data_IF_809907210526
#
_entry.id   IF_809907210526
#
_cell.length_a   1.000
_cell.length_b   1.000
_cell.length_c   1.000
_cell.angle_alpha   90.00
_cell.angle_beta   90.00
_cell.angle_gamma   90.00
#
_symmetry.space_group_name_H-M   'P 1'
#
loop_
_entity.id
_entity.type
_entity.pdbx_description
1 polymer ?
#
# COMPACT_ATOMS: atom_id res chain seq x y z
N UNK A 1 23.34 1.43 -46.30
CA UNK A 1 22.25 2.26 -45.12
C UNK A 1 23.23 2.21 -43.89
N UNK A 2 23.33 3.38 -43.61
CA UNK A 2 23.63 3.94 -42.20
C UNK A 2 23.37 3.65 -41.06
N UNK A 3 23.64 2.79 -40.08
CA UNK A 3 22.84 2.15 -38.88
C UNK A 3 22.94 3.78 -37.91
N UNK A 4 22.04 3.91 -37.70
CA UNK A 4 21.53 4.95 -36.92
C UNK A 4 22.64 5.20 -35.55
N UNK A 5 24.06 5.62 -35.79
CA UNK A 5 24.45 5.68 -34.23
C UNK A 5 24.13 6.35 -32.94
N UNK A 6 23.78 4.77 -31.88
CA UNK A 6 23.24 5.59 -30.75
C UNK A 6 23.61 6.99 -30.61
N UNK A 7 22.54 7.54 -30.04
CA UNK A 7 23.06 8.38 -29.18
C UNK A 7 24.13 8.96 -28.26
N UNK A 8 25.38 9.81 -27.77
CA UNK A 8 26.33 9.54 -26.87
C UNK A 8 26.01 9.71 -25.00
N UNK A 9 25.86 8.65 -24.68
CA UNK A 9 25.63 8.36 -23.24
C UNK A 9 25.88 10.00 -22.37
N UNK A 10 24.70 10.79 -21.64
CA UNK A 10 24.83 11.73 -21.29
C UNK A 10 25.80 11.29 -19.95
N UNK A 11 26.62 12.71 -19.60
CA UNK A 11 27.89 11.82 -18.56
C UNK A 11 27.07 13.37 -17.61
N UNK A 12 27.04 12.75 -16.48
CA UNK A 12 25.95 13.23 -15.25
C UNK A 12 27.32 13.92 -14.34
N UNK A 13 27.76 15.47 -14.58
CA UNK A 13 28.30 16.00 -13.65
C UNK A 13 27.99 15.36 -11.78
N UNK A 14 29.36 15.69 -11.05
CA UNK A 14 28.78 15.02 -9.82
C UNK A 14 27.76 15.92 -8.72
N UNK A 15 28.10 17.07 -8.63
CA UNK A 15 27.00 18.28 -8.66
C UNK A 15 25.53 17.78 -8.34
N UNK A 16 25.16 16.98 -9.88
CA UNK A 16 23.91 16.97 -10.08
C UNK A 16 23.47 15.19 -9.81
N UNK A 17 24.33 14.48 -8.50
CA UNK A 17 23.84 13.23 -8.44
C UNK A 17 23.56 13.46 -6.87
N UNK A 18 22.45 12.65 -7.05
CA UNK A 18 22.31 12.53 -5.12
C UNK A 18 23.18 11.57 -4.21
N UNK A 19 22.82 12.34 -3.22
CA UNK A 19 24.13 11.87 -2.47
C UNK A 19 23.60 10.43 -1.57
N UNK A 20 22.31 9.78 -1.81
CA UNK A 20 21.80 9.17 -1.00
C UNK A 20 21.62 7.85 -1.94
N UNK A 21 20.83 8.01 -3.37
CA UNK A 21 21.22 7.03 -4.49
C UNK A 21 22.51 6.60 -5.24
N UNK A 22 23.51 7.69 -5.43
CA UNK A 22 23.97 8.09 -6.27
C UNK A 22 23.71 8.14 -7.80
N UNK A 23 22.21 8.32 -8.03
CA UNK A 23 22.04 8.52 -9.61
C UNK A 23 21.72 9.81 -9.94
N UNK A 24 21.36 10.48 -11.21
CA UNK A 24 20.66 12.05 -11.15
C UNK A 24 19.92 12.41 -10.59
N UNK A 25 19.75 13.53 -9.52
CA UNK A 25 18.72 14.13 -8.93
C UNK A 25 17.69 13.89 -9.60
N UNK A 26 16.43 13.60 -8.87
CA UNK A 26 15.57 13.47 -9.64
C UNK A 26 13.82 13.84 -8.51
N UNK A 27 12.92 14.92 -8.78
CA UNK A 27 12.34 15.69 -8.33
C UNK A 27 13.44 16.16 -6.84
N UNK A 28 14.16 17.42 -7.20
CA UNK A 28 15.69 17.83 -6.33
C UNK A 28 14.20 18.91 -5.00
N UNK A 29 14.70 17.91 -3.48
CA UNK A 29 14.26 18.45 -2.52
C UNK A 29 15.50 19.28 -1.80
N UNK A 30 15.19 20.62 -1.49
CA UNK A 30 16.49 21.95 -0.62
C UNK A 30 15.65 21.59 0.92
N UNK A 31 16.94 20.70 1.69
CA UNK A 31 16.51 20.97 3.38
C UNK A 31 16.26 22.72 3.35
N UNK A 32 16.29 22.79 4.40
CA UNK A 32 17.01 24.14 5.60
C UNK A 32 18.39 24.59 5.38
N UNK A 33 18.81 22.94 5.43
CA UNK A 33 20.79 23.26 5.80
C UNK A 33 21.04 23.04 4.41
N UNK A 34 20.71 23.52 2.93
CA UNK A 34 20.79 23.85 2.06
C UNK A 34 21.51 22.62 0.95
N UNK A 35 21.28 20.97 1.69
CA UNK A 35 21.53 19.69 0.92
C UNK A 35 20.39 19.81 0.18
N UNK A 36 20.69 18.84 -0.79
CA UNK A 36 20.14 18.43 -2.02
C UNK A 36 20.11 17.24 -2.61
N UNK A 37 18.95 16.23 -2.43
CA UNK A 37 18.85 15.04 -2.63
C UNK A 37 17.17 15.02 -3.82
N UNK A 38 17.13 13.93 -4.11
CA UNK A 38 15.48 12.98 -4.37
C UNK A 38 14.43 13.47 -3.63
N UNK A 39 13.24 13.82 -3.77
CA UNK A 39 12.05 13.70 -2.73
C UNK A 39 11.80 12.46 -2.48
N UNK A 40 12.32 11.13 -3.17
CA UNK A 40 11.99 10.01 -2.62
C UNK A 40 12.49 9.50 -1.69
N UNK A 41 14.46 10.04 -1.76
CA UNK A 41 15.25 9.26 -1.22
C UNK A 41 15.17 10.33 0.45
N UNK A 42 14.66 11.20 0.04
CA UNK A 42 14.59 12.40 1.45
C UNK A 42 13.39 11.64 2.07
N UNK A 43 11.94 11.09 1.21
CA UNK A 43 11.32 10.20 1.98
C UNK A 43 11.52 9.27 2.62
N UNK A 44 12.08 8.35 2.36
CA UNK A 44 12.89 6.78 2.72
C UNK A 44 13.69 7.06 4.27
N UNK A 45 14.72 8.15 3.95
CA UNK A 45 15.56 8.82 5.11
C UNK A 45 14.98 9.55 6.03
N UNK A 46 13.61 9.86 6.23
CA UNK A 46 12.45 10.34 6.60
C UNK A 46 11.97 8.70 7.58
N UNK A 47 12.07 8.25 6.89
CA UNK A 47 10.99 6.91 7.37
C UNK A 47 12.00 6.07 8.19
N UNK A 48 13.32 5.85 8.00
CA UNK A 48 14.41 4.99 8.15
C UNK A 48 15.24 5.76 9.77
N UNK A 49 15.56 7.37 9.55
CA UNK A 49 15.62 7.70 10.39
C UNK A 49 15.22 8.24 12.02
N UNK A 50 14.00 7.75 11.88
CA UNK A 50 12.56 7.40 13.01
C UNK A 50 13.18 6.02 13.64
N UNK A 51 14.18 5.29 13.31
CA UNK A 51 14.15 4.21 13.71
C UNK A 51 14.64 4.06 15.65
N UNK A 52 13.51 4.42 16.51
CA UNK A 52 13.30 3.88 17.35
C UNK A 52 11.92 4.92 17.98
N UNK A 53 10.57 4.08 17.76
CA UNK A 53 9.24 4.84 17.36
C UNK A 53 9.35 5.83 16.28
N UNK A 54 8.28 5.36 15.33
CA UNK A 54 7.90 5.94 14.52
C UNK A 54 7.18 7.27 14.83
N UNK A 55 7.59 8.77 14.62
CA UNK A 55 7.40 9.66 14.97
C UNK A 55 6.62 10.15 14.00
N UNK A 56 4.93 10.27 13.96
CA UNK A 56 4.31 11.23 13.44
C UNK A 56 4.81 12.44 12.67
N UNK A 57 4.20 12.50 11.74
CA UNK A 57 4.40 13.90 11.07
C UNK A 57 3.50 14.76 11.57
N UNK A 58 4.59 16.15 12.38
CA UNK A 58 3.42 16.25 13.44
C UNK A 58 3.09 18.05 12.40
N UNK A 59 3.58 18.28 11.52
CA UNK A 59 3.20 19.35 10.67
C UNK A 59 1.57 18.82 10.32
N UNK A 60 0.75 19.67 10.71
CA UNK A 60 -0.98 19.85 10.90
C UNK A 60 -1.30 19.60 9.71
N UNK A 61 -1.36 18.74 8.99
CA UNK A 61 -2.35 18.89 7.82
C UNK A 61 -3.64 18.56 8.38
N UNK A 62 -4.84 19.40 8.14
CA UNK A 62 -5.62 19.28 8.72
C UNK A 62 -6.09 18.46 8.38
N UNK A 63 -7.05 17.41 8.97
CA UNK A 63 -7.39 16.30 8.72
C UNK A 63 -8.89 15.87 7.66
N UNK A 64 -9.65 17.30 7.21
CA UNK A 64 -10.73 17.93 6.43
C UNK A 64 -9.55 18.16 5.03
N UNK A 65 -8.70 17.79 4.80
CA UNK A 65 -8.03 18.47 3.65
C UNK A 65 -6.87 17.19 2.87
N UNK A 66 -7.65 15.66 3.31
CA UNK A 66 -7.25 14.40 2.36
C UNK A 66 -7.25 14.99 0.95
N UNK A 67 -6.46 15.22 0.34
CA UNK A 67 -6.26 14.89 -1.27
C UNK A 67 -6.15 13.54 -1.43
N UNK A 68 -6.26 12.79 -2.35
CA UNK A 68 -6.48 11.62 -2.67
C UNK A 68 -5.00 11.11 -3.47
N UNK A 69 -4.95 12.78 -4.19
CA UNK A 69 -3.80 13.18 -4.84
C UNK A 69 -1.98 14.18 -4.11
N UNK A 70 -2.26 13.76 -3.02
CA UNK A 70 -1.41 14.39 -2.35
C UNK A 70 -0.38 13.46 -2.60
N UNK A 71 1.16 14.01 -2.52
CA UNK A 71 2.02 13.72 -3.01
C UNK A 71 2.77 13.70 -1.72
N UNK A 72 3.51 12.77 -0.80
CA UNK A 72 3.73 12.82 0.71
C UNK A 72 5.12 13.01 0.46
N UNK A 73 6.31 13.04 -0.77
CA UNK A 73 7.67 13.37 -0.50
C UNK A 73 8.00 15.13 -0.54
N UNK A 74 6.72 15.91 -0.63
CA UNK A 74 7.18 17.15 -0.26
C UNK A 74 7.18 18.12 1.06
N UNK A 75 6.06 16.57 2.34
CA UNK A 75 6.28 17.97 3.52
C UNK A 75 6.93 16.51 4.66
N UNK A 76 8.31 16.82 4.77
CA UNK A 76 8.81 15.85 5.57
C UNK A 76 9.87 16.41 6.46
N UNK A 77 9.38 16.44 7.86
CA UNK A 77 10.51 16.11 8.63
C UNK A 77 11.14 15.55 9.17
N UNK A 78 12.97 15.45 9.44
CA UNK A 78 13.62 14.88 9.56
C UNK A 78 14.96 15.18 9.69
N UNK A 79 15.47 14.51 10.08
CA UNK A 79 16.97 15.01 10.89
C UNK A 79 17.94 14.32 8.95
N UNK A 80 18.69 16.23 8.57
CA UNK A 80 18.89 15.58 7.31
C UNK A 80 19.90 14.68 7.03
N UNK A 81 20.32 13.98 5.58
CA UNK A 81 21.15 12.76 5.43
C UNK A 81 22.37 12.99 5.84
N UNK A 82 22.78 13.76 5.13
CA UNK A 82 24.09 14.62 5.16
C UNK A 82 24.91 15.05 6.56
N UNK A 83 23.39 16.11 7.26
CA UNK A 83 24.54 17.04 8.07
C UNK A 83 23.71 16.85 9.76
N UNK A 84 22.62 15.60 9.00
CA UNK A 84 22.29 14.98 10.84
C UNK A 84 21.35 16.18 11.32
N UNK A 85 21.06 17.60 11.31
CA UNK A 85 20.50 18.50 11.41
C UNK A 85 19.22 18.48 11.21
N UNK A 86 18.24 18.58 12.09
CA UNK A 86 16.47 18.46 11.87
C UNK A 86 16.04 19.52 10.81
N UNK A 87 15.56 19.27 10.06
CA UNK A 87 15.21 19.82 8.75
C UNK A 87 13.93 19.55 8.41
N UNK A 88 13.42 20.59 7.60
CA UNK A 88 12.32 20.31 6.09
C UNK A 88 12.59 20.20 5.06
N UNK A 89 12.01 19.51 4.29
CA UNK A 89 12.86 19.26 3.22
C UNK A 89 11.70 20.09 2.01
N UNK A 90 11.70 20.84 1.13
CA UNK A 90 11.09 21.80 -0.02
C UNK A 90 11.21 21.23 -1.48
N UNK A 91 9.97 21.46 -2.19
CA UNK A 91 10.69 21.08 -3.70
C UNK A 91 11.12 22.17 -4.02
N UNK A 92 12.62 21.78 -5.22
CA UNK A 92 13.12 22.69 -5.98
C UNK A 92 12.80 22.95 -7.46
N UNK A 93 11.81 23.21 -7.89
CA UNK A 93 11.22 23.25 -9.22
C UNK A 93 12.38 23.70 -10.06
N UNK A 94 13.15 24.96 -9.47
CA UNK A 94 14.30 25.21 -10.58
C UNK A 94 15.44 24.69 -10.90
N UNK A 95 15.84 23.39 -10.27
CA UNK A 95 17.15 23.18 -10.28
C UNK A 95 16.24 21.71 -11.07
N UNK A 96 14.80 21.14 -10.68
CA UNK A 96 14.23 20.38 -11.49
C UNK A 96 13.89 20.56 -13.12
N UNK A 97 13.99 21.62 -13.45
CA UNK A 97 13.77 21.90 -14.84
C UNK A 97 15.40 22.49 -15.28
N UNK A 98 15.98 22.57 -14.19
CA UNK A 98 18.15 22.52 -15.08
C UNK A 98 18.25 21.48 -15.38
N UNK A 99 17.62 20.31 -14.41
CA UNK A 99 18.00 19.12 -14.84
C UNK A 99 17.64 18.50 -16.19
N UNK A 100 15.94 18.30 -16.48
CA UNK A 100 15.59 17.67 -16.96
C UNK A 100 16.20 18.17 -18.62
N UNK A 101 16.58 20.30 -18.48
CA UNK A 101 16.50 20.69 -19.52
C UNK A 101 18.96 19.87 -20.33
N UNK A 102 19.79 19.77 -19.03
CA UNK A 102 20.26 19.22 -19.39
C UNK A 102 20.83 17.91 -19.21
N UNK A 103 20.12 17.40 -18.63
CA UNK A 103 19.89 15.51 -18.78
C UNK A 103 18.58 14.72 -19.34
N UNK A 104 18.06 15.65 -20.71
CA UNK A 104 16.52 14.82 -20.66
C UNK A 104 16.15 13.79 -20.86
N UNK A 105 17.80 12.94 -21.66
CA UNK A 105 17.36 11.45 -21.59
C UNK A 105 17.09 10.69 -19.92
N UNK A 106 18.17 11.16 -19.43
CA UNK A 106 18.51 10.33 -18.30
C UNK A 106 17.34 10.65 -16.74
N UNK A 107 16.81 12.29 -16.96
CA UNK A 107 15.67 12.76 -16.40
C UNK A 107 14.34 11.79 -16.72
N UNK A 108 14.14 11.38 -17.72
CA UNK A 108 12.66 11.19 -18.37
C UNK A 108 13.68 9.20 -17.63
N UNK A 109 14.05 8.92 -17.62
CA UNK A 109 14.52 7.15 -17.35
C UNK A 109 14.36 7.55 -15.26
N UNK A 110 14.66 8.31 -15.09
CA UNK A 110 14.42 8.57 -13.57
C UNK A 110 13.01 8.54 -13.34
N UNK A 111 12.42 9.65 -14.46
CA UNK A 111 10.81 9.88 -13.85
C UNK A 111 10.18 8.45 -14.21
N UNK A 112 10.44 7.68 -15.24
CA UNK A 112 9.98 6.22 -15.27
C UNK A 112 10.17 5.27 -14.30
N UNK A 113 11.44 5.44 -13.65
CA UNK A 113 12.03 4.63 -12.71
C UNK A 113 10.75 5.18 -11.40
N UNK A 114 10.77 6.69 -10.80
CA UNK A 114 10.46 7.11 -9.87
C UNK A 114 8.84 6.84 -9.82
N UNK A 115 8.00 7.26 -11.11
CA UNK A 115 6.55 6.78 -11.24
C UNK A 115 6.32 5.38 -11.33
N UNK A 116 7.18 4.15 -11.49
CA UNK A 116 6.84 2.81 -11.64
C UNK A 116 6.86 2.94 -10.07
N UNK A 117 8.02 3.63 -8.81
CA UNK A 117 8.26 3.24 -7.71
C UNK A 117 7.34 4.07 -6.93
N UNK A 118 6.65 4.94 -6.97
CA UNK A 118 5.28 5.67 -6.66
C UNK A 118 3.68 4.65 -7.10
N UNK A 119 3.98 4.27 -7.90
CA UNK A 119 3.11 3.01 -8.20
C UNK A 119 1.93 3.46 -9.29
N UNK A 120 2.40 4.33 -10.23
CA UNK A 120 1.37 5.27 -11.66
C UNK A 120 2.25 4.48 -12.47
N UNK A 121 3.06 3.53 -12.89
CA UNK A 121 3.51 2.75 -14.00
C UNK A 121 3.55 1.14 -13.51
N UNK A 122 3.35 0.39 -13.79
CA UNK A 122 3.68 -0.98 -13.64
C UNK A 122 5.75 -0.97 -13.73
N UNK A 123 6.01 -1.80 -12.51
CA UNK A 123 7.44 -1.85 -12.80
C UNK A 123 8.15 -2.97 -13.48
N UNK A 124 9.68 -3.12 -13.44
CA UNK A 124 10.15 -4.46 -14.35
C UNK A 124 9.42 -5.42 -13.37
N UNK A 125 8.45 -6.04 -14.07
CA UNK A 125 8.14 -7.60 -13.57
C UNK A 125 6.31 -7.39 -12.97
N UNK A 126 6.08 -5.91 -13.55
CA UNK A 126 4.21 -5.97 -13.48
C UNK A 126 4.13 -5.65 -11.92
N UNK A 127 4.90 -4.67 -11.11
CA UNK A 127 4.81 -4.54 -9.71
C UNK A 127 4.30 -3.27 -9.95
N UNK A 128 3.50 -2.44 -9.24
CA UNK A 128 2.76 -1.38 -8.97
C UNK A 128 2.74 -0.76 -7.35
N UNK A 129 3.55 0.05 -7.06
CA UNK A 129 3.33 0.74 -5.67
C UNK A 129 2.17 0.97 -5.28
N UNK A 130 1.95 1.15 -4.03
CA UNK A 130 0.61 1.61 -3.13
C UNK A 130 0.79 2.43 -2.22
N UNK A 131 0.70 3.74 -1.71
CA UNK A 131 0.94 4.11 -0.46
C UNK A 131 -0.69 4.30 0.54
N UNK A 132 -0.11 3.95 1.98
CA UNK A 132 -1.11 3.56 2.19
C UNK A 132 -0.66 4.89 3.95
N UNK A 133 -1.93 5.15 4.12
CA UNK A 133 -1.93 6.26 5.03
C UNK A 133 -3.04 5.52 6.05
N UNK A 134 -2.72 5.37 8.07
CA UNK A 134 -3.02 4.72 8.78
C UNK A 134 -3.15 5.83 9.83
N UNK A 135 -4.37 6.07 10.52
CA UNK A 135 -4.46 7.04 11.50
C UNK A 135 -6.01 7.22 12.12
N UNK A 136 -5.63 7.62 13.49
CA UNK A 136 -7.17 8.54 13.89
C UNK A 136 -6.99 9.87 14.00
N UNK A 137 -8.27 10.14 13.92
CA UNK A 137 -8.83 11.73 14.25
C UNK A 137 -9.61 11.57 16.13
N UNK A 138 -8.91 12.52 16.80
CA UNK A 138 -9.36 12.54 18.09
C UNK A 138 -9.57 13.85 18.79
N UNK A 139 -10.83 14.11 19.25
CA UNK A 139 -11.59 15.04 20.29
C UNK A 139 -12.35 14.17 21.61
N UNK A 140 -11.89 15.78 22.26
CA UNK A 140 -12.31 15.23 23.80
C UNK A 140 -14.18 15.77 23.75
N UNK A 141 -15.02 14.84 23.99
CA UNK A 141 -16.12 15.66 24.03
C UNK A 141 -16.69 16.06 25.84
N UNK A 142 -16.79 16.72 25.58
CA UNK A 142 -16.65 18.02 26.78
C UNK A 142 -18.57 17.67 27.22
N UNK A 143 -18.76 17.37 28.21
CA UNK A 143 -20.29 17.50 28.97
C UNK A 143 -21.14 15.57 29.33
N UNK A 144 -20.43 14.80 28.90
CA UNK A 144 -20.67 13.05 29.13
C UNK A 144 -20.21 12.95 30.69
N UNK A 145 -21.21 12.49 31.43
CA UNK A 145 -20.65 12.52 32.66
C UNK A 145 -20.35 11.06 32.70
N UNK A 146 -20.23 10.69 31.63
CA UNK A 146 -19.82 8.56 31.54
C UNK A 146 -18.19 9.17 31.23
N UNK A 147 -17.68 7.85 31.45
CA UNK A 147 -15.74 7.81 31.29
C UNK A 147 -15.62 7.74 29.64
N UNK A 148 -16.71 7.86 29.00
CA UNK A 148 -16.23 7.49 27.52
C UNK A 148 -15.87 9.25 26.51
N UNK A 149 -14.84 9.18 27.08
CA UNK A 149 -14.66 11.15 26.73
C UNK A 149 -14.43 10.98 25.66
N UNK A 150 -13.20 10.36 24.82
CA UNK A 150 -12.41 10.02 23.80
C UNK A 150 -13.40 9.77 22.25
N UNK A 151 -13.91 10.60 21.95
CA UNK A 151 -14.43 10.44 19.95
C UNK A 151 -13.51 10.39 19.00
N UNK A 152 -13.04 9.51 18.54
CA UNK A 152 -12.02 9.15 17.63
C UNK A 152 -12.40 8.77 16.63
N UNK A 153 -11.75 8.97 15.44
CA UNK A 153 -11.90 8.42 13.99
C UNK A 153 -10.96 7.34 13.47
N UNK A 154 -10.88 6.34 13.30
CA UNK A 154 -9.65 5.23 13.12
C UNK A 154 -9.71 5.47 11.14
N UNK A 155 -8.88 5.75 10.59
CA UNK A 155 -9.55 5.62 9.32
C UNK A 155 -7.34 4.97 8.29
N UNK A 156 -7.96 4.45 7.11
CA UNK A 156 -6.86 4.11 6.59
C UNK A 156 -7.22 4.55 4.78
N UNK A 157 -6.45 5.52 4.30
CA UNK A 157 -6.08 5.81 3.02
C UNK A 157 -5.37 5.36 1.86
N UNK A 158 -5.57 5.44 0.57
CA UNK A 158 -4.78 4.59 -0.24
C UNK A 158 -4.23 5.55 -1.40
N UNK A 159 -3.52 5.89 -2.13
CA UNK A 159 -3.28 6.17 -3.36
C UNK A 159 -4.20 5.43 -4.17
N UNK A 160 -4.22 4.36 -4.34
CA UNK A 160 -5.34 3.34 -5.09
C UNK A 160 -6.36 2.84 -4.16
N UNK A 161 -7.31 3.37 -4.15
CA UNK A 161 -8.62 2.65 -3.43
C UNK A 161 -9.25 2.06 -4.23
N UNK A 162 -8.96 2.03 -5.57
CA UNK A 162 -9.89 1.06 -6.49
C UNK A 162 -9.29 -0.39 -6.79
N UNK A 163 -8.18 -0.65 -6.26
CA UNK A 163 -7.85 -1.66 -5.85
C UNK A 163 -8.14 -2.97 -4.66
N UNK A 164 -8.66 -1.95 -3.63
CA UNK A 164 -9.22 -2.65 -2.47
C UNK A 164 -10.43 -3.47 -2.96
N UNK A 165 -10.59 -4.45 -2.53
CA UNK A 165 -11.89 -4.77 -2.11
C UNK A 165 -12.70 -4.55 -0.92
N UNK A 166 -12.21 -4.63 0.40
CA UNK A 166 -12.33 -4.38 1.87
C UNK A 166 -11.00 -4.46 2.29
N UNK A 167 -11.26 -3.53 3.76
CA UNK A 167 -10.80 -3.39 4.87
C UNK A 167 -11.20 -3.61 6.30
N UNK A 168 -10.65 -4.90 6.63
CA UNK A 168 -11.34 -5.36 7.72
C UNK A 168 -10.80 -4.48 9.03
N UNK A 169 -11.37 -4.00 9.99
CA UNK A 169 -10.75 -3.45 11.38
C UNK A 169 -11.12 -4.34 12.49
N UNK A 170 -10.19 -4.92 13.02
CA UNK A 170 -10.10 -5.70 14.21
C UNK A 170 -10.15 -4.53 15.07
N UNK A 171 -11.29 -3.94 16.50
CA UNK A 171 -11.23 -3.25 17.51
C UNK A 171 -10.87 -4.13 18.76
N UNK A 172 -10.70 -3.35 19.76
CA UNK A 172 -10.72 -4.33 20.89
C UNK A 172 -11.77 -4.90 21.51
N UNK A 173 -11.98 -6.08 21.69
CA UNK A 173 -12.92 -7.15 22.36
C UNK A 173 -14.26 -6.21 22.89
N UNK A 174 -14.11 -5.24 23.67
CA UNK A 174 -15.15 -4.27 24.20
C UNK A 174 -16.04 -3.72 23.42
N UNK A 175 -15.33 -3.66 22.13
CA UNK A 175 -16.61 -2.80 21.23
C UNK A 175 -17.43 -3.84 20.41
N UNK A 176 -18.58 -3.56 19.90
CA UNK A 176 -19.74 -4.04 19.44
C UNK A 176 -20.07 -3.60 18.22
N UNK A 177 -20.22 -4.12 17.15
CA UNK A 177 -19.20 -5.03 16.80
C UNK A 177 -17.49 -5.15 17.39
N UNK A 178 -16.84 -6.25 17.39
CA UNK A 178 -15.40 -5.81 17.59
C UNK A 178 -14.46 -6.14 16.15
N UNK A 179 -15.36 -6.60 15.04
CA UNK A 179 -14.72 -6.23 13.54
C UNK A 179 -16.08 -5.26 13.14
N UNK A 180 -15.01 -4.58 12.08
CA UNK A 180 -15.90 -3.42 11.10
C UNK A 180 -14.96 -4.14 9.50
N UNK A 181 -16.37 -3.90 8.84
CA UNK A 181 -15.73 -4.13 7.25
C UNK A 181 -15.91 -3.53 6.43
N UNK A 182 -15.18 -2.27 5.97
CA UNK A 182 -15.38 -1.09 5.38
C UNK A 182 -14.74 -1.70 4.16
N UNK A 183 -15.60 -1.40 3.21
CA UNK A 183 -16.21 -1.74 1.32
C UNK A 183 -15.51 -0.40 0.61
N UNK A 184 -15.76 0.44 0.99
CA UNK A 184 -15.75 1.48 0.16
C UNK A 184 -14.93 3.08 0.71
N UNK A 185 -14.39 3.87 0.20
CA UNK A 185 -13.52 4.87 0.62
C UNK A 185 -14.88 5.96 1.28
N UNK A 186 -14.43 6.61 2.42
CA UNK A 186 -13.05 7.05 3.19
C UNK A 186 -12.49 5.92 3.74
N UNK A 187 -13.09 4.85 4.46
CA UNK A 187 -12.85 3.37 4.86
C UNK A 187 -12.17 4.15 6.51
N UNK A 188 -12.92 4.48 7.41
CA UNK A 188 -13.42 4.71 8.44
C UNK A 188 -14.13 4.39 9.43
N UNK A 189 -13.82 4.32 10.58
CA UNK A 189 -14.80 3.63 11.89
C UNK A 189 -14.33 5.24 12.85
N UNK A 190 -15.67 5.24 13.35
CA UNK A 190 -15.54 5.92 14.45
C UNK A 190 -15.96 5.59 15.72
N UNK A 191 -15.71 5.95 17.06
CA UNK A 191 -16.24 5.26 18.20
C UNK A 191 -15.81 6.06 19.02
N UNK A 192 -16.63 6.06 20.74
CA UNK A 192 -16.11 6.49 22.04
C UNK A 192 -15.08 5.55 22.67
N UNK A 193 -14.33 5.79 23.19
CA UNK A 193 -13.77 5.34 24.12
C UNK A 193 -13.08 6.24 25.21
N UNK A 194 -12.29 5.12 25.80
CA UNK A 194 -11.56 5.55 27.23
C UNK A 194 -10.29 5.09 27.42
N UNK A 195 -9.67 4.34 26.62
CA UNK A 195 -8.22 4.04 26.71
C UNK A 195 -7.92 3.57 24.94
N UNK A 196 -6.30 3.80 25.41
CA UNK A 196 -5.69 3.34 23.84
C UNK A 196 -5.61 1.96 23.82
N UNK A 197 -5.74 1.63 22.54
CA UNK A 197 -5.72 -0.16 22.24
C UNK A 197 -5.18 0.05 20.62
N UNK A 198 -4.11 -1.09 20.39
CA UNK A 198 -3.98 -1.56 19.05
C UNK A 198 -5.37 -1.88 18.41
N UNK A 199 -5.26 -1.07 17.12
CA UNK A 199 -6.38 -1.85 15.94
C UNK A 199 -5.30 -2.27 14.83
N UNK A 200 -6.12 -3.46 14.21
CA UNK A 200 -5.52 -4.24 13.29
C UNK A 200 -6.14 -3.73 12.37
N UNK A 201 -5.85 -3.77 11.07
CA UNK A 201 -6.62 -3.28 9.84
C UNK A 201 -5.41 -4.04 8.84
N UNK A 202 -6.65 -4.86 8.07
CA UNK A 202 -6.58 -6.10 6.79
C UNK A 202 -7.11 -5.91 5.52
N UNK A 203 -6.19 -5.58 4.87
CA UNK A 203 -6.24 -5.02 3.74
C UNK A 203 -6.61 -6.38 2.75
N UNK A 204 -7.97 -5.90 2.00
CA UNK A 204 -7.87 -7.44 1.02
C UNK A 204 -7.99 -6.70 -0.79
N UNK A 205 -7.36 -7.34 -1.24
CA UNK A 205 -7.37 -6.11 -3.00
C UNK A 205 -8.45 -7.18 -3.59
N UNK A 206 -9.13 -6.40 -4.80
CA UNK A 206 -9.55 -7.08 -5.97
C UNK A 206 -9.15 -7.70 -6.37
N UNK A 207 -9.44 -8.60 -7.03
CA UNK A 207 -8.89 -10.23 -7.92
C UNK A 207 -8.86 -8.95 -9.09
N UNK A 208 -7.31 -9.11 -10.05
CA UNK A 208 -6.57 -10.10 -9.89
C UNK A 208 -5.57 -9.47 -9.43
N UNK A 209 -5.26 -8.53 -8.32
CA UNK A 209 -4.62 -8.01 -7.60
C UNK A 209 -3.77 -8.38 -6.19
N UNK A 210 -2.55 -8.91 -6.47
CA UNK A 210 -1.96 -9.47 -5.24
C UNK A 210 -0.78 -8.56 -4.47
N UNK A 211 -0.28 -8.47 -2.94
CA UNK A 211 0.01 -7.52 -2.44
C UNK A 211 1.90 -8.67 -2.65
N UNK A 212 2.60 -8.07 -3.38
CA UNK A 212 4.32 -8.17 -3.59
C UNK A 212 5.11 -8.27 -2.42
N UNK A 213 5.60 -9.76 -1.67
CA UNK A 213 6.09 -9.86 -0.41
C UNK A 213 7.36 -10.07 -0.85
N UNK A 214 8.21 -8.97 0.14
CA UNK A 214 9.60 -9.47 0.06
C UNK A 214 10.03 -11.00 0.95
N UNK A 215 10.90 -11.33 0.27
CA UNK A 215 11.48 -13.06 -0.14
C UNK A 215 12.10 -13.32 1.75
N UNK A 216 10.98 -13.58 2.40
CA UNK A 216 10.69 -13.73 3.90
C UNK A 216 10.04 -13.67 4.47
N UNK A 217 9.08 -13.61 4.16
CA UNK A 217 7.49 -13.07 5.20
C UNK A 217 6.94 -14.43 5.38
N UNK A 218 6.86 -15.05 6.57
CA UNK A 218 5.93 -16.27 6.61
C UNK A 218 4.26 -16.41 6.91
N UNK A 219 4.21 -15.31 6.08
CA UNK A 219 2.55 -15.03 5.93
C UNK A 219 2.03 -15.38 4.60
N UNK A 220 1.12 -16.32 4.39
CA UNK A 220 0.64 -17.15 3.05
C UNK A 220 -0.91 -16.41 2.83
N UNK A 221 -1.50 -15.11 4.05
CA UNK A 221 -3.10 -14.95 3.65
C UNK A 221 -2.94 -13.96 2.20
N UNK A 222 -2.55 -13.92 1.49
CA UNK A 222 -2.50 -13.07 0.55
C UNK A 222 -2.95 -11.52 1.34
N UNK A 223 -3.29 -11.27 1.81
CA UNK A 223 -4.00 -10.16 2.85
C UNK A 223 -2.98 -9.18 3.37
N UNK A 224 -3.15 -7.70 3.57
CA UNK A 224 -2.17 -6.84 4.19
C UNK A 224 -2.54 -6.29 5.30
N UNK A 225 -1.70 -6.93 6.73
CA UNK A 225 -1.87 -6.46 7.98
C UNK A 225 -1.47 -5.43 8.47
N UNK A 226 -1.87 -4.25 9.22
CA UNK A 226 -1.67 -3.23 9.30
C UNK A 226 -1.98 -3.12 10.86
N UNK A 227 -1.30 -2.63 11.75
CA UNK A 227 -1.25 -2.33 13.27
C UNK A 227 -0.90 -0.70 13.40
N UNK A 228 -2.15 -0.35 14.41
CA UNK A 228 -1.97 1.66 14.62
C UNK A 228 -2.28 1.74 15.96
N UNK A 229 -1.73 2.28 16.93
CA UNK A 229 -2.28 2.04 18.22
C UNK A 229 -2.36 3.60 18.35
N UNK A 230 -4.09 3.44 18.98
CA UNK A 230 -5.05 4.96 19.15
C UNK A 230 -4.13 5.86 19.67
N UNK A 231 -3.97 7.32 19.35
CA UNK A 231 -3.14 8.15 19.87
C UNK A 231 -4.48 9.09 19.98
N UNK A 232 -4.81 9.86 21.57
CA UNK A 232 -5.57 10.87 21.81
C UNK A 232 -4.87 12.25 22.41
N UNK A 233 -3.38 12.12 21.57
CA UNK A 233 -2.69 13.59 22.00
C UNK A 233 -3.26 14.55 20.92
N UNK A 234 -3.70 15.60 21.45
CA UNK A 234 -4.13 16.80 20.29
C UNK A 234 -5.38 16.19 19.37
N UNK A 235 -5.36 16.15 18.08
CA UNK A 235 -6.22 15.85 17.44
C UNK A 235 -6.21 14.22 16.70
N UNK A 236 -5.33 13.72 17.29
CA UNK A 236 -4.74 12.16 17.01
C UNK A 236 -3.67 12.42 15.80
N UNK A 237 -3.38 11.18 15.23
CA UNK A 237 -1.73 10.89 14.66
C UNK A 237 -2.08 10.33 13.27
N UNK A 238 -1.17 9.87 12.62
CA UNK A 238 -1.02 9.01 11.57
C UNK A 238 0.48 9.22 10.46
N UNK A 239 -0.12 7.55 10.37
CA UNK A 239 1.56 7.18 9.49
C UNK A 239 1.67 6.54 8.35
N UNK A 240 2.26 6.66 7.37
CA UNK A 240 2.50 5.96 6.34
C UNK A 240 3.09 5.06 5.58
N UNK A 241 2.33 4.34 4.93
CA UNK A 241 3.26 3.02 4.75
C UNK A 241 3.04 2.57 2.68
N UNK A 242 4.35 2.32 2.63
CA UNK A 242 4.47 1.73 1.31
C UNK A 242 4.35 0.45 0.68
N UNK A 243 3.56 0.19 0.24
CA UNK A 243 3.25 -1.35 -0.19
C UNK A 243 3.38 -1.62 -1.62
N UNK A 244 3.85 -2.71 -2.17
CA UNK A 244 4.17 -3.53 -3.43
C UNK A 244 2.66 -3.94 -3.75
N UNK A 245 1.86 -4.02 -5.12
CA UNK A 245 0.64 -5.13 -5.45
C UNK A 245 1.33 -5.88 -7.05
N UNK A 246 0.58 -6.51 -7.49
CA UNK A 246 0.88 -7.06 -8.92
C UNK A 246 -0.49 -7.42 -9.45
N UNK A 247 -0.26 -7.67 -10.87
CA UNK A 247 -1.49 -7.96 -11.12
C UNK A 247 -0.95 -9.36 -11.39
N UNK A 248 -2.37 -10.50 -10.90
CA UNK A 248 -1.37 -12.06 -11.73
C UNK A 248 -2.44 -12.53 -12.79
N UNK A 249 -2.21 -12.40 -13.65
CA UNK A 249 -2.73 -13.22 -15.34
C UNK A 249 -3.09 -14.05 -14.61
N UNK A 250 -4.70 -13.94 -14.95
CA UNK A 250 -5.42 -15.03 -14.97
C UNK A 250 -5.13 -16.24 -16.06
N UNK A 251 -4.82 -17.92 -15.15
CA UNK A 251 -5.39 -18.61 -16.18
C UNK A 251 -6.98 -18.60 -17.28
N UNK A 252 -6.69 -18.19 -18.14
CA UNK A 252 -7.85 -18.17 -18.83
C UNK A 252 -8.88 -19.41 -18.48
N UNK A 253 -10.26 -18.80 -18.00
CA UNK A 253 -11.38 -19.20 -18.23
C UNK A 253 -11.76 -19.89 -19.49
N UNK A 254 -11.11 -21.33 -19.11
CA UNK A 254 -11.89 -22.20 -20.57
C UNK A 254 -13.16 -22.16 -19.95
N UNK A 255 -13.58 -21.34 -21.54
CA UNK A 255 -14.91 -21.38 -21.26
C UNK A 255 -16.14 -23.59 -21.89
N UNK A 256 -16.34 -23.60 -20.85
CA UNK A 256 -16.75 -24.71 -20.75
C UNK A 256 -18.09 -24.70 -21.52
N UNK A 257 -17.73 -25.29 -22.76
CA UNK A 257 -18.69 -25.12 -23.76
C UNK A 257 -19.74 -26.79 -23.51
N UNK A 258 -20.65 -26.68 -22.41
CA UNK A 258 -21.83 -26.87 -22.39
C UNK A 258 -22.32 -27.68 -23.91
N UNK A 259 -21.72 -28.73 -24.19
CA UNK A 259 -22.68 -29.22 -25.32
C UNK A 259 -23.73 -30.10 -24.99
N UNK A 260 -24.92 -29.38 -24.99
CA UNK A 260 -25.97 -29.80 -25.08
C UNK A 260 -26.30 -30.70 -25.70
N UNK A 261 -25.99 -32.27 -26.14
CA UNK A 261 -26.25 -33.53 -26.65
C UNK A 261 -28.10 -33.18 -26.30
N UNK A 262 -28.35 -33.27 -27.49
CA UNK A 262 -30.26 -32.94 -27.34
C UNK A 262 -30.24 -34.52 -27.83
N UNK A 263 -30.75 -35.52 -26.92
CA UNK A 263 -31.42 -36.35 -27.18
C UNK A 263 -32.26 -36.95 -26.25
N UNK A 264 -33.58 -36.75 -26.18
CA UNK A 264 -34.59 -37.25 -26.13
C UNK A 264 -34.86 -38.44 -26.33
N UNK A 265 -34.38 -39.54 -25.76
CA UNK A 265 -34.87 -40.98 -26.36
C UNK A 265 -36.76 -41.11 -25.91
N UNK A 266 -37.00 -41.77 -27.08
CA UNK A 266 -38.51 -42.39 -26.78
C UNK A 266 -38.47 -43.73 -26.51
N UNK A 267 -38.54 -44.12 -25.39
CA UNK A 267 -38.93 -45.94 -24.86
C UNK A 267 -38.95 -47.15 -25.85
N UNK A 268 -38.34 -47.83 -24.92
CA UNK A 268 -38.70 -49.38 -24.87
C UNK A 268 -37.87 -50.10 -23.95
N UNK A 269 -38.69 -50.59 -22.72
CA UNK A 269 -38.77 -52.27 -22.28
C UNK A 269 -37.49 -53.17 -22.87
N UNK A 270 -36.84 -53.82 -21.77
CA UNK A 270 -36.74 -54.96 -22.16
C UNK A 270 -35.81 -55.60 -20.57
N UNK A 271 -36.01 -56.95 -20.21
CA UNK A 271 -36.22 -57.47 -18.84
C UNK A 271 -34.80 -58.00 -18.99
N UNK A 272 -33.67 -58.67 -18.06
CA UNK A 272 -33.20 -59.69 -17.63
C UNK A 272 -31.78 -59.63 -17.29
N UNK A 273 -31.59 -60.47 -16.33
CA UNK A 273 -30.13 -60.92 -15.56
C UNK A 273 -28.92 -60.07 -14.59
N UNK A 274 -29.58 -60.72 -13.29
CA UNK A 274 -28.71 -60.59 -12.33
C UNK A 274 -27.97 -62.32 -12.61
N UNK A 275 -26.52 -62.15 -12.29
CA UNK A 275 -25.85 -62.47 -11.50
C UNK A 275 -24.39 -61.63 -10.77
N UNK A 276 -24.26 -61.57 -9.36
CA UNK A 276 -23.02 -62.22 -8.75
C UNK A 276 -21.95 -61.01 -9.04
N UNK A 277 -20.92 -60.86 -7.88
CA UNK A 277 -20.41 -61.08 -6.70
C UNK A 277 -19.34 -59.89 -6.52
N UNK A 278 -19.41 -59.43 -5.55
CA UNK A 278 -18.18 -58.61 -4.39
C UNK A 278 -18.52 -59.04 -3.48
N UNK A 279 -16.89 -59.69 -3.29
CA UNK A 279 -16.45 -59.91 -1.91
C UNK A 279 -16.58 -58.95 -1.10
N UNK A 280 -17.05 -59.45 0.17
CA UNK A 280 -17.07 -58.56 1.29
C UNK A 280 -15.18 -58.96 2.01
N UNK A 281 -15.46 -57.57 3.08
CA UNK A 281 -14.37 -57.85 4.13
C UNK A 281 -14.56 -55.84 5.10
N UNK A 282 -15.51 -56.02 5.80
CA UNK A 282 -14.89 -54.92 6.75
C UNK A 282 -14.48 -55.90 7.69
N UNK A 283 -14.74 -55.30 9.00
CA UNK A 283 -13.86 -54.31 10.22
C UNK A 283 -13.18 -54.40 11.07
N UNK A 284 -12.52 -53.24 11.93
CA UNK A 284 -12.61 -53.17 13.27
C UNK A 284 -11.72 -54.10 13.63
N UNK A 285 -10.36 -53.08 14.65
CA UNK A 285 -9.88 -53.36 15.91
C UNK A 285 -9.77 -52.86 16.62
N UNK A 286 -10.49 -51.87 17.47
CA UNK A 286 -10.42 -51.13 19.11
C UNK A 286 -9.19 -52.10 19.66
N UNK A 287 -8.41 -50.84 20.53
CA UNK A 287 -7.99 -50.68 21.58
C UNK A 287 -6.45 -49.77 22.13
#
# INVERSE_FOLDING_TARGET
MAEPSAPPAETIAHDDVCPVCHLLIYAPVRTQCSHILCASCMAQWADTNQTTNIPHSSLDLDLREFDPNYDPTYDLEASCPMCRMRTSAQPDDALAAQLEQRYPKTYQERREEEEIERGQRAGDGGAEGVMILIGNKHRVERGAENANRHDWTFFVRLSRPDVVKEIRVNLHPTFRPPRVTLREPPFEVRRLGWGVFTLDAVLVLNEPYVWVRDAGSEDRSGELTLQWMLDFEGRGKQGRVRAKIRKEEGAQEEEVVVIERTRSGGSRREERGSPVRYPHMDPEFET
#
